data_IF_111708620011
#
_entry.id   IF_111708620011
#
_cell.length_a   1.000
_cell.length_b   1.000
_cell.length_c   1.000
_cell.angle_alpha   90.00
_cell.angle_beta   90.00
_cell.angle_gamma   90.00
#
_symmetry.space_group_name_H-M   'P 1'
#
loop_
_entity.id
_entity.type
_entity.pdbx_description
1 polymer ?
#
# COMPACT_ATOMS: atom_id res chain seq x y z
N UNK A 1 -71.28 14.00 11.59
CA UNK A 1 -69.76 13.78 12.51
C UNK A 1 -69.52 12.33 11.50
N UNK A 2 -70.22 11.43 12.07
CA UNK A 2 -69.73 10.10 11.00
C UNK A 2 -69.45 9.63 9.42
N UNK A 3 -69.96 11.20 8.92
CA UNK A 3 -70.44 10.75 7.34
C UNK A 3 -69.17 11.71 6.65
N UNK A 4 -68.48 12.36 7.36
CA UNK A 4 -67.57 13.38 6.64
C UNK A 4 -66.59 12.39 6.99
N UNK A 5 -66.29 11.65 8.51
CA UNK A 5 -64.85 10.54 8.35
C UNK A 5 -64.88 9.20 7.40
N UNK A 6 -65.57 9.04 6.91
CA UNK A 6 -65.84 7.68 5.84
C UNK A 6 -65.31 8.39 4.36
N UNK A 7 -65.77 9.71 4.09
CA UNK A 7 -65.43 10.32 2.78
C UNK A 7 -63.98 10.61 2.92
N UNK A 8 -63.84 11.15 4.04
CA UNK A 8 -61.96 11.18 4.29
C UNK A 8 -61.27 10.22 4.20
N UNK A 9 -61.66 9.14 5.09
CA UNK A 9 -60.90 7.86 4.67
C UNK A 9 -60.77 7.14 3.44
N UNK A 10 -62.01 7.24 2.57
CA UNK A 10 -61.65 6.59 0.77
C UNK A 10 -60.66 7.52 -0.05
N UNK A 11 -61.01 8.98 0.17
CA UNK A 11 -60.07 9.89 -0.16
C UNK A 11 -58.38 9.29 -0.01
N UNK A 12 -58.21 9.54 1.02
CA UNK A 12 -56.75 9.01 1.60
C UNK A 12 -56.08 7.67 0.83
N UNK A 13 -57.07 7.11 0.62
CA UNK A 13 -56.81 5.81 0.18
C UNK A 13 -56.21 5.29 -1.43
N UNK A 14 -57.19 6.60 -1.64
CA UNK A 14 -57.28 6.67 -3.27
C UNK A 14 -55.82 7.51 -3.67
N UNK A 15 -55.79 8.63 -3.10
CA UNK A 15 -54.61 9.40 -3.26
C UNK A 15 -52.94 8.07 -3.00
N UNK A 16 -52.91 7.42 -1.63
CA UNK A 16 -52.07 6.96 -2.12
C UNK A 16 -51.73 5.66 -2.79
N UNK A 17 -52.93 5.37 -3.44
CA UNK A 17 -52.43 4.10 -4.63
C UNK A 17 -51.85 5.01 -5.94
N UNK A 18 -52.01 5.95 -6.03
CA UNK A 18 -51.96 7.05 -7.12
C UNK A 18 -50.37 7.46 -7.30
N UNK A 19 -49.45 7.43 -6.47
CA UNK A 19 -48.12 7.86 -6.09
C UNK A 19 -47.09 6.88 -6.16
N UNK A 20 -47.17 5.71 -7.22
CA UNK A 20 -46.25 4.68 -7.28
C UNK A 20 -45.34 5.23 -8.23
N UNK A 21 -44.01 5.66 -8.68
CA UNK A 21 -43.33 6.08 -9.79
C UNK A 21 -42.90 4.68 -10.17
N UNK A 22 -43.03 4.57 -11.61
CA UNK A 22 -42.52 3.59 -12.50
C UNK A 22 -41.35 4.16 -13.06
N UNK A 23 -40.19 3.84 -12.36
CA UNK A 23 -38.83 4.11 -12.88
C UNK A 23 -38.50 3.61 -14.70
N UNK A 24 -37.79 4.20 -15.77
CA UNK A 24 -37.69 3.52 -16.66
C UNK A 24 -36.26 2.51 -16.64
N UNK A 25 -36.53 1.62 -17.67
CA UNK A 25 -35.64 0.59 -17.54
C UNK A 25 -33.88 1.07 -18.14
N UNK A 26 -33.07 1.09 -16.66
CA UNK A 26 -31.17 1.30 -17.36
C UNK A 26 -31.00 -0.21 -17.73
N UNK A 27 -30.53 0.34 -18.81
CA UNK A 27 -29.62 -0.35 -19.85
C UNK A 27 -28.53 -0.47 -19.09
N UNK A 28 -28.11 -1.50 -19.07
CA UNK A 28 -27.21 -2.68 -18.55
C UNK A 28 -25.95 -2.66 -19.74
N UNK A 29 -24.74 -2.04 -19.37
CA UNK A 29 -24.03 -1.80 -20.28
C UNK A 29 -22.96 -2.98 -19.43
N UNK A 30 -22.45 -3.80 -20.33
CA UNK A 30 -21.51 -5.47 -19.85
C UNK A 30 -20.24 -4.72 -19.00
N UNK A 31 -20.39 -4.91 -17.40
CA UNK A 31 -19.41 -4.73 -16.87
C UNK A 31 -18.22 -5.84 -16.62
N UNK A 32 -18.05 -6.60 -17.79
CA UNK A 32 -16.99 -6.99 -18.18
C UNK A 32 -15.67 -6.79 -18.60
N UNK A 33 -15.33 -5.84 -19.60
CA UNK A 33 -14.23 -5.47 -20.19
C UNK A 33 -13.35 -4.84 -18.99
N UNK A 34 -13.29 -4.92 -17.75
CA UNK A 34 -13.29 -3.78 -16.86
C UNK A 34 -11.99 -4.49 -15.65
N UNK A 35 -12.51 -5.22 -16.21
CA UNK A 35 -12.40 -6.42 -15.18
C UNK A 35 -10.84 -7.81 -14.89
N UNK A 36 -10.10 -7.44 -16.26
CA UNK A 36 -8.37 -7.75 -16.73
C UNK A 36 -7.30 -7.56 -16.04
N UNK A 37 -7.50 -6.41 -15.36
CA UNK A 37 -6.06 -5.28 -15.15
C UNK A 37 -6.12 -5.09 -13.68
N UNK A 38 -6.96 -5.36 -12.79
CA UNK A 38 -7.42 -5.39 -11.62
C UNK A 38 -7.33 -6.37 -10.53
N UNK A 39 -6.78 -7.33 -10.14
CA UNK A 39 -7.07 -8.05 -9.30
C UNK A 39 -5.25 -8.42 -8.72
N UNK A 40 -3.88 -7.92 -8.83
CA UNK A 40 -2.72 -8.55 -7.94
C UNK A 40 -2.93 -6.93 -6.61
N UNK A 41 -3.25 -5.83 -7.23
CA UNK A 41 -3.11 -4.61 -6.59
C UNK A 41 -4.13 -4.69 -5.43
N UNK A 42 -5.41 -5.40 -5.54
CA UNK A 42 -5.89 -5.42 -4.47
C UNK A 42 -5.97 -6.40 -3.29
N UNK A 43 -4.67 -7.36 -3.23
CA UNK A 43 -4.58 -7.89 -1.92
C UNK A 43 -3.43 -7.28 -1.37
N UNK A 44 -2.63 -6.61 -1.01
CA UNK A 44 -2.03 -6.02 -0.78
C UNK A 44 -2.23 -5.51 0.58
N UNK A 45 -2.60 -6.33 1.20
CA UNK A 45 -3.14 -5.68 3.21
C UNK A 45 -1.99 -4.45 3.62
N UNK A 46 -2.82 -3.61 4.10
CA UNK A 46 -2.08 -2.32 4.23
C UNK A 46 -1.31 -2.48 5.70
N UNK A 47 0.18 -2.72 5.37
CA UNK A 47 1.37 -3.15 6.40
C UNK A 47 1.71 -1.62 7.33
N UNK A 48 1.38 -0.28 6.55
CA UNK A 48 1.92 0.77 7.21
C UNK A 48 1.91 1.01 8.58
N UNK A 49 0.63 0.49 9.80
CA UNK A 49 0.49 0.60 10.85
C UNK A 49 1.63 -0.66 11.50
N UNK A 50 1.89 -1.79 11.40
CA UNK A 50 2.74 -2.82 11.56
C UNK A 50 4.30 -1.57 11.37
N UNK A 51 4.42 -1.45 10.16
CA UNK A 51 6.02 -0.89 10.24
C UNK A 51 6.11 0.31 11.29
N UNK A 52 5.17 1.43 11.24
CA UNK A 52 4.84 2.21 12.00
C UNK A 52 4.93 1.75 13.89
N UNK A 53 4.68 0.90 14.08
CA UNK A 53 5.13 0.49 15.41
C UNK A 53 6.40 0.02 15.46
N UNK A 54 7.38 -0.70 14.94
CA UNK A 54 8.44 -1.13 14.79
C UNK A 54 9.23 0.08 15.11
N UNK A 55 9.08 0.99 14.08
CA UNK A 55 9.99 2.37 13.96
C UNK A 55 9.77 3.43 15.47
N UNK A 56 8.67 3.30 15.47
CA UNK A 56 8.66 4.07 16.94
C UNK A 56 8.44 3.43 18.07
N UNK A 57 8.76 2.29 18.46
CA UNK A 57 9.11 1.34 19.85
C UNK A 57 10.26 2.44 20.13
N UNK A 58 10.38 2.69 21.40
CA UNK A 58 11.12 2.99 22.14
C UNK A 58 12.32 2.61 22.78
N UNK A 59 13.16 1.79 21.83
CA UNK A 59 14.33 0.72 21.82
C UNK A 59 15.34 1.79 22.14
N UNK A 60 15.54 2.81 21.91
CA UNK A 60 16.64 3.62 22.02
C UNK A 60 17.89 3.11 21.18
N UNK A 61 17.62 2.32 19.99
CA UNK A 61 18.37 1.56 18.68
C UNK A 61 17.99 2.97 17.57
N UNK A 62 18.93 3.25 16.84
CA UNK A 62 19.79 4.23 15.46
C UNK A 62 18.42 3.64 14.60
N UNK A 63 18.39 4.32 14.20
CA UNK A 63 17.13 3.88 12.98
C UNK A 63 17.70 3.51 11.58
N UNK A 64 19.27 3.01 11.66
CA UNK A 64 19.80 2.24 10.54
C UNK A 64 19.75 0.86 10.76
N UNK A 65 19.31 0.65 12.34
CA UNK A 65 19.68 -0.91 12.78
C UNK A 65 17.99 -1.03 13.26
N UNK A 66 17.17 -0.33 13.20
CA UNK A 66 15.98 -0.43 13.75
C UNK A 66 14.65 -1.45 13.04
N UNK A 67 14.95 -1.97 11.78
CA UNK A 67 14.55 -2.92 11.00
C UNK A 67 14.74 -4.38 11.61
N UNK A 68 16.08 -4.52 12.59
CA UNK A 68 16.36 -5.53 12.81
C UNK A 68 18.00 -6.47 12.47
N UNK A 69 17.83 -7.51 12.47
CA UNK A 69 19.03 -8.66 12.28
C UNK A 69 19.65 -8.37 11.00
N UNK A 70 18.57 -8.11 10.30
CA UNK A 70 18.68 -7.84 8.61
C UNK A 70 19.74 -6.66 8.66
N UNK A 71 19.11 -5.32 8.86
CA UNK A 71 19.97 -4.12 9.03
C UNK A 71 21.43 -4.26 9.17
N UNK A 72 21.22 -5.60 10.67
CA UNK A 72 23.07 -5.45 11.52
C UNK A 72 23.81 -6.04 10.00
N UNK A 73 23.35 -7.49 9.77
CA UNK A 73 23.97 -8.30 8.50
C UNK A 73 24.47 -7.51 7.35
N UNK A 74 23.42 -7.04 6.87
CA UNK A 74 24.03 -5.64 5.39
C UNK A 74 24.72 -4.47 5.51
N UNK A 75 24.72 -4.26 7.46
CA UNK A 75 25.49 -3.04 7.60
C UNK A 75 27.19 -3.55 7.81
N UNK A 76 27.47 -4.83 8.30
CA UNK A 76 28.33 -5.41 8.43
C UNK A 76 28.86 -5.87 7.16
N UNK A 77 28.56 -6.28 6.21
CA UNK A 77 28.79 -6.85 5.06
C UNK A 77 29.06 -5.95 3.98
N UNK A 78 28.22 -4.65 4.28
CA UNK A 78 28.70 -3.56 3.34
C UNK A 78 30.11 -2.72 3.97
N UNK A 79 30.04 -2.64 5.48
CA UNK A 79 31.65 -2.02 6.15
C UNK A 79 32.26 -3.16 5.53
N UNK A 80 32.55 -4.67 5.86
CA UNK A 80 33.48 -5.64 5.47
C UNK A 80 33.92 -5.04 3.86
N UNK A 81 33.30 -5.39 2.58
CA UNK A 81 33.37 -4.77 1.88
C UNK A 81 34.36 -3.75 1.24
N UNK A 82 33.84 -2.40 1.53
CA UNK A 82 34.14 -1.43 1.62
C UNK A 82 35.69 -1.31 2.22
N UNK A 83 35.84 -1.98 3.63
CA UNK A 83 36.95 -2.31 4.22
C UNK A 83 38.15 -2.60 3.26
N UNK A 84 37.50 -3.85 2.49
CA UNK A 84 38.05 -5.43 1.71
C UNK A 84 38.73 -3.96 0.41
N UNK A 85 37.65 -3.58 -0.17
CA UNK A 85 37.71 -2.57 -1.08
C UNK A 85 38.96 -1.43 -1.73
N UNK A 86 38.69 -0.96 -0.09
CA UNK A 86 40.09 0.13 0.13
C UNK A 86 41.25 -0.46 0.08
N UNK A 87 41.52 -1.27 0.96
CA UNK A 87 42.89 -2.03 1.06
C UNK A 87 43.36 -2.58 -0.42
N UNK A 88 42.44 -3.17 -0.58
CA UNK A 88 42.98 -3.47 -2.19
C UNK A 88 43.00 -2.65 -3.18
N UNK A 89 42.22 -1.82 -2.96
CA UNK A 89 42.95 -0.47 -3.75
C UNK A 89 44.16 0.11 -3.37
N UNK A 90 43.96 0.12 -2.43
CA UNK A 90 45.63 1.14 -1.77
C UNK A 90 46.93 -0.15 -2.08
N UNK A 91 46.86 -1.29 -2.04
CA UNK A 91 47.75 -2.30 -2.53
C UNK A 91 47.96 -2.16 -3.83
N UNK A 92 47.15 -2.44 -4.51
CA UNK A 92 47.33 -2.12 -6.45
C UNK A 92 48.52 -0.22 -6.27
N UNK A 93 47.99 0.48 -5.80
CA UNK A 93 48.25 1.69 -6.34
C UNK A 93 49.99 1.79 -5.32
N UNK A 94 50.08 1.60 -4.53
CA UNK A 94 51.40 0.96 -3.82
C UNK A 94 52.43 0.09 -4.60
N UNK A 95 51.67 -0.60 -5.27
CA UNK A 95 52.55 -1.63 -6.51
C UNK A 95 52.35 -0.41 -7.82
N UNK A 96 51.59 0.26 -8.17
CA UNK A 96 52.27 0.68 -9.55
C UNK A 96 52.65 2.46 -9.28
N UNK A 97 52.93 2.40 -8.04
CA UNK A 97 53.59 3.73 -7.45
C UNK A 97 55.06 3.58 -7.80
N UNK A 98 55.90 2.36 -7.73
CA UNK A 98 56.89 1.84 -7.78
C UNK A 98 57.04 1.31 -9.09
N UNK A 99 58.49 1.92 -9.81
CA UNK A 99 58.39 1.68 -10.85
C UNK A 99 58.73 -0.35 -10.60
N UNK A 100 58.02 -0.78 -11.73
CA UNK A 100 58.12 -2.24 -12.27
C UNK A 100 59.60 -2.21 -12.89
N UNK A 101 60.11 -3.37 -12.54
CA UNK A 101 61.04 -4.01 -13.74
C UNK A 101 60.73 -4.56 -14.66
N UNK A 102 61.38 -3.67 -16.01
CA UNK A 102 60.91 -3.95 -17.42
C UNK A 102 62.18 -5.07 -17.29
N UNK A 103 61.24 -6.58 -17.49
CA UNK A 103 62.34 -7.69 -18.43
C UNK A 103 63.10 -6.72 -19.64
#
# INVERSE_FOLDING_TARGET
FLQREIIHKQETHLEVKASKPQAPSQTKLPRLASRAFSSSARQLKNKVPESQKIFQEDNGLPVHIKGGTGDVLLYRATMTLTIAGTCYSLYWLLIASFPQKKE
#
